data_IF_729814019418
#
_entry.id   IF_729814019418
#
_cell.length_a   1.000
_cell.length_b   1.000
_cell.length_c   1.000
_cell.angle_alpha   90.00
_cell.angle_beta   90.00
_cell.angle_gamma   90.00
#
_symmetry.space_group_name_H-M   'P 1'
#
loop_
_entity.id
_entity.type
_entity.pdbx_description
1 polymer ?
#
# COMPACT_ATOMS: atom_id res chain seq x y z
N UNK A 1 44.56 -49.11 -13.65
CA UNK A 1 44.20 -47.76 -13.24
C UNK A 1 43.36 -47.36 -14.15
N UNK A 2 41.88 -48.06 -13.62
CA UNK A 2 40.19 -47.34 -14.26
C UNK A 2 40.77 -45.76 -13.13
N UNK A 3 40.32 -44.34 -14.36
CA UNK A 3 39.93 -43.08 -13.86
C UNK A 3 38.70 -42.79 -14.49
N UNK A 4 37.43 -42.94 -13.32
CA UNK A 4 36.26 -42.61 -13.21
C UNK A 4 36.18 -41.57 -13.45
N UNK A 5 35.78 -40.99 -14.49
CA UNK A 5 35.31 -39.48 -15.18
C UNK A 5 33.56 -39.24 -14.55
N UNK A 6 33.74 -38.77 -13.45
CA UNK A 6 32.23 -38.04 -12.58
C UNK A 6 31.92 -37.21 -13.33
N UNK A 7 31.31 -37.33 -14.37
CA UNK A 7 30.48 -36.08 -15.10
C UNK A 7 29.03 -35.83 -14.36
N UNK A 8 29.86 -34.51 -13.65
CA UNK A 8 29.42 -33.39 -12.87
C UNK A 8 27.94 -32.76 -14.39
N UNK A 9 26.68 -33.58 -14.26
CA UNK A 9 25.46 -32.41 -15.25
C UNK A 9 25.45 -31.40 -14.48
N UNK A 10 25.51 -30.41 -14.62
CA UNK A 10 24.97 -29.24 -14.03
C UNK A 10 23.67 -29.06 -14.66
N UNK A 11 22.73 -29.36 -13.35
CA UNK A 11 21.81 -28.83 -13.85
C UNK A 11 21.34 -27.62 -14.43
N UNK A 12 20.83 -27.48 -15.68
CA UNK A 12 20.22 -26.49 -16.06
C UNK A 12 18.86 -26.22 -15.67
N UNK A 13 18.90 -25.50 -15.02
CA UNK A 13 17.41 -24.74 -14.57
C UNK A 13 16.99 -23.86 -15.33
N UNK A 14 16.07 -24.59 -16.49
CA UNK A 14 15.24 -23.88 -17.24
C UNK A 14 14.47 -22.36 -16.38
N UNK A 15 14.52 -21.46 -16.88
CA UNK A 15 13.42 -20.57 -16.52
C UNK A 15 11.99 -20.59 -16.67
N UNK A 16 11.64 -20.71 -15.39
CA UNK A 16 9.93 -21.45 -15.26
C UNK A 16 9.62 -19.89 -16.36
N UNK A 17 8.13 -20.75 -17.03
CA UNK A 17 7.80 -19.94 -18.19
C UNK A 17 7.20 -19.09 -17.85
N UNK A 18 7.25 -18.90 -16.63
CA UNK A 18 6.83 -17.53 -16.00
C UNK A 18 7.52 -16.22 -15.98
N UNK A 19 8.89 -16.23 -16.16
CA UNK A 19 10.02 -15.29 -16.51
C UNK A 19 9.86 -15.06 -17.73
N UNK A 20 10.03 -15.64 -19.11
CA UNK A 20 9.86 -15.33 -20.33
C UNK A 20 8.62 -14.98 -20.40
N UNK A 21 7.10 -14.83 -20.44
CA UNK A 21 5.90 -13.90 -20.10
C UNK A 21 6.02 -12.50 -19.03
N UNK A 22 6.76 -13.04 -17.91
CA UNK A 22 6.86 -10.95 -17.22
C UNK A 22 7.97 -10.14 -18.22
N UNK A 23 9.14 -11.30 -18.64
CA UNK A 23 9.68 -10.15 -19.44
C UNK A 23 9.00 -9.45 -20.83
N UNK A 24 8.69 -10.71 -21.43
CA UNK A 24 7.83 -9.77 -22.91
C UNK A 24 6.79 -9.03 -22.08
N UNK A 25 5.86 -9.27 -21.31
CA UNK A 25 4.85 -8.53 -20.55
C UNK A 25 5.64 -6.64 -20.54
N UNK A 26 6.94 -6.57 -19.42
CA UNK A 26 7.63 -5.35 -19.31
C UNK A 26 7.92 -4.86 -20.45
N UNK A 27 8.22 -5.65 -21.60
CA UNK A 27 8.81 -4.81 -22.99
C UNK A 27 7.46 -4.37 -23.53
N UNK A 28 6.34 -5.28 -23.46
CA UNK A 28 4.97 -4.66 -24.51
C UNK A 28 4.71 -3.74 -23.87
N UNK A 29 4.41 -3.10 -22.61
CA UNK A 29 3.65 -2.28 -22.00
C UNK A 29 4.70 -1.09 -21.49
N UNK A 30 5.92 -1.04 -21.51
CA UNK A 30 7.02 -0.05 -21.74
C UNK A 30 7.19 0.59 -23.09
N UNK A 31 7.29 -0.09 -24.39
CA UNK A 31 7.55 0.17 -25.10
C UNK A 31 6.28 0.57 -26.04
N UNK A 32 5.09 0.16 -25.99
CA UNK A 32 4.04 0.53 -26.96
C UNK A 32 3.19 1.75 -26.52
N UNK A 33 3.36 2.76 -26.84
CA UNK A 33 2.00 3.56 -27.93
C UNK A 33 2.58 5.21 -27.60
N UNK A 34 3.25 6.07 -28.53
CA UNK A 34 3.47 7.14 -28.72
C UNK A 34 2.35 7.36 -29.93
N UNK A 35 1.18 7.02 -30.06
CA UNK A 35 0.02 7.69 -31.41
C UNK A 35 -0.12 8.96 -30.48
N UNK A 36 0.39 9.69 -31.16
CA UNK A 36 0.21 11.35 -30.63
C UNK A 36 -0.85 11.67 -30.93
N UNK A 37 -1.78 11.61 -29.59
CA UNK A 37 -2.90 12.05 -28.81
C UNK A 37 -3.04 13.47 -28.90
N UNK A 38 -3.77 14.48 -29.55
CA UNK A 38 -3.81 15.59 -29.39
C UNK A 38 -4.07 16.01 -28.42
N UNK A 39 -3.64 17.10 -27.46
CA UNK A 39 -3.66 17.60 -26.31
C UNK A 39 -5.58 17.70 -25.91
N UNK A 40 -6.32 18.10 -26.81
CA UNK A 40 -7.73 18.01 -26.87
C UNK A 40 -8.43 16.83 -26.91
N UNK A 41 -7.64 15.72 -27.48
CA UNK A 41 -8.34 14.31 -27.21
C UNK A 41 -7.79 13.58 -26.02
N UNK A 42 -6.65 14.16 -25.22
CA UNK A 42 -6.06 13.54 -24.08
C UNK A 42 -6.98 14.49 -23.31
N UNK A 43 -7.90 16.00 -22.86
CA UNK A 43 -8.34 16.53 -22.67
C UNK A 43 -9.88 15.79 -21.84
N UNK A 44 -10.57 15.48 -23.68
CA UNK A 44 -11.59 14.73 -23.39
C UNK A 44 -11.50 13.04 -23.03
N UNK A 45 -10.76 12.54 -23.02
CA UNK A 45 -10.90 11.37 -22.32
C UNK A 45 -10.65 11.66 -20.75
N UNK A 46 -9.68 12.35 -20.21
CA UNK A 46 -9.51 12.32 -18.95
C UNK A 46 -11.13 13.00 -18.31
N UNK A 47 -11.87 13.99 -18.89
CA UNK A 47 -13.45 14.61 -18.63
C UNK A 47 -14.16 12.85 -18.80
N UNK A 48 -13.54 12.43 -19.74
CA UNK A 48 -14.82 11.30 -19.59
C UNK A 48 -14.18 10.24 -18.68
N UNK A 49 -13.18 9.86 -18.45
CA UNK A 49 -13.12 9.34 -17.61
C UNK A 49 -13.01 9.84 -15.84
N UNK A 50 -13.46 10.85 -15.62
CA UNK A 50 -13.70 11.58 -14.46
C UNK A 50 -15.33 11.32 -14.51
N UNK A 51 -16.01 11.62 -15.37
CA UNK A 51 -17.46 11.44 -15.66
C UNK A 51 -17.54 9.96 -14.73
N UNK A 52 -17.35 8.66 -15.78
CA UNK A 52 -17.54 7.40 -15.68
C UNK A 52 -16.67 6.49 -14.31
N UNK A 53 -16.37 7.30 -13.48
CA UNK A 53 -15.68 7.35 -12.42
C UNK A 53 -16.54 7.57 -11.13
N UNK A 54 -17.02 9.04 -11.72
CA UNK A 54 -18.24 9.90 -10.51
C UNK A 54 -19.22 8.76 -10.75
N UNK A 55 -19.75 7.79 -11.63
CA UNK A 55 -21.35 6.98 -11.34
C UNK A 55 -21.05 5.76 -11.31
N UNK A 56 -20.10 5.51 -10.71
CA UNK A 56 -19.43 4.02 -9.94
C UNK A 56 -20.37 4.04 -8.57
N UNK A 57 -20.87 2.72 -8.69
CA UNK A 57 -21.12 2.74 -7.46
C UNK A 57 -20.60 2.74 -6.02
N UNK A 58 -19.62 2.71 -5.76
CA UNK A 58 -18.72 3.13 -4.90
C UNK A 58 -18.91 4.25 -4.67
N UNK A 59 -18.34 5.43 -5.25
CA UNK A 59 -18.63 7.00 -5.54
C UNK A 59 -20.05 7.30 -4.83
N UNK A 60 -20.96 6.82 -5.84
CA UNK A 60 -22.23 7.00 -5.73
C UNK A 60 -22.49 6.70 -3.84
N UNK A 61 -22.00 5.49 -3.49
CA UNK A 61 -22.10 5.70 -1.44
C UNK A 61 -21.02 6.35 -0.65
N UNK A 62 -20.15 6.74 -1.60
CA UNK A 62 -19.64 7.87 -0.49
C UNK A 62 -19.96 9.00 -0.60
N UNK A 63 -20.62 9.51 -1.52
CA UNK A 63 -21.35 10.54 -1.92
C UNK A 63 -22.92 10.80 -0.82
N UNK A 64 -23.29 9.56 -0.58
CA UNK A 64 -24.64 9.29 0.28
C UNK A 64 -24.08 9.41 1.64
N UNK A 65 -23.09 9.02 1.96
CA UNK A 65 -22.42 9.15 3.20
C UNK A 65 -21.90 10.49 3.73
N UNK A 66 -21.74 11.27 2.72
CA UNK A 66 -20.66 12.77 3.34
C UNK A 66 -22.41 13.61 3.23
N UNK A 67 -23.27 13.22 2.33
CA UNK A 67 -24.34 14.53 2.31
C UNK A 67 -25.08 13.94 3.91
N UNK A 68 -25.36 12.50 4.07
CA UNK A 68 -25.77 12.13 5.47
C UNK A 68 -24.92 12.78 6.53
N UNK A 69 -23.89 12.73 7.01
CA UNK A 69 -22.98 13.52 7.82
C UNK A 69 -22.89 14.64 7.65
N UNK A 70 -22.93 15.31 6.81
CA UNK A 70 -23.34 16.86 6.21
C UNK A 70 -25.15 17.44 7.03
N UNK A 71 -25.93 16.10 6.21
CA UNK A 71 -27.32 16.39 7.15
C UNK A 71 -27.39 16.55 8.45
N UNK A 72 -26.38 15.67 8.95
CA UNK A 72 -26.55 15.36 10.69
C UNK A 72 -26.16 16.01 11.12
N UNK A 73 -24.72 16.70 10.76
CA UNK A 73 -24.25 17.88 11.25
C UNK A 73 -25.11 19.51 11.24
N UNK A 74 -26.24 19.68 10.26
CA UNK A 74 -26.97 20.56 10.51
C UNK A 74 -28.15 20.21 10.39
N UNK A 75 -28.67 19.33 11.12
CA UNK A 75 -30.25 19.17 10.88
C UNK A 75 -29.97 18.29 12.35
N UNK A 76 -28.77 17.50 13.26
CA UNK A 76 -28.97 16.94 14.12
C UNK A 76 -29.06 17.64 15.52
N UNK A 77 -30.01 17.74 15.60
CA UNK A 77 -31.05 18.47 17.18
C UNK A 77 -29.52 18.36 18.19
N UNK A 78 -29.13 19.49 18.50
CA UNK A 78 -28.02 19.01 19.92
C UNK A 78 -29.52 19.03 20.82
N UNK A 79 -29.68 17.38 21.13
CA UNK A 79 -30.23 16.75 22.26
C UNK A 79 -28.84 17.22 23.59
N UNK A 80 -29.41 17.93 24.41
CA UNK A 80 -28.77 18.42 25.28
C UNK A 80 -28.35 17.24 25.88
N UNK A 81 -26.96 17.43 26.22
CA UNK A 81 -26.13 15.90 27.26
C UNK A 81 -26.70 16.22 28.93
N UNK A 82 -27.39 14.82 28.86
CA UNK A 82 -28.07 14.79 30.17
C UNK A 82 -26.57 15.01 31.21
N UNK A 83 -26.72 16.21 32.16
CA UNK A 83 -25.95 16.17 33.04
C UNK A 83 -26.13 15.36 34.19
N UNK A 84 -25.17 13.95 33.90
CA UNK A 84 -24.47 12.77 34.96
C UNK A 84 -24.15 13.62 36.28
N UNK A 85 -25.22 14.09 37.17
CA UNK A 85 -24.42 14.16 38.79
C UNK A 85 -23.31 12.87 39.06
N UNK A 86 -21.98 13.63 39.00
CA UNK A 86 -21.46 12.76 39.94
C UNK A 86 -21.41 12.58 41.09
N UNK A 87 -21.90 11.18 41.49
CA UNK A 87 -22.01 10.75 42.82
C UNK A 87 -21.16 9.84 43.25
N UNK A 88 -19.79 10.48 44.00
CA UNK A 88 -19.06 9.67 44.72
C UNK A 88 -19.32 8.76 45.58
N UNK A 89 -19.34 7.76 45.27
CA UNK A 89 -19.03 6.53 46.19
C UNK A 89 -17.48 6.01 45.64
N UNK A 90 -16.55 6.08 46.55
CA UNK A 90 -15.37 5.20 46.45
C UNK A 90 -16.00 4.12 47.13
N UNK A 91 -16.00 3.13 46.88
CA UNK A 91 -15.43 1.48 47.65
C UNK A 91 -14.76 0.54 47.17
N UNK A 92 -13.78 0.80 48.23
CA UNK A 92 -12.19 -0.33 48.05
C UNK A 92 -12.47 -1.40 48.35
N UNK A 93 -12.76 -2.56 46.97
CA UNK A 93 -12.00 -3.55 47.42
C UNK A 93 -11.49 -4.61 46.22
N UNK A 94 -10.11 -5.09 46.35
CA UNK A 94 -9.86 -6.36 46.11
C UNK A 94 -10.23 -6.87 44.89
N UNK A 95 -8.90 -7.26 44.20
CA UNK A 95 -8.49 -9.04 44.33
C UNK A 95 -7.04 -8.58 43.31
N UNK A 96 -5.96 -8.85 44.05
CA UNK A 96 -4.78 -10.03 43.37
C UNK A 96 -5.41 -11.29 42.92
N UNK A 97 -4.60 -11.10 41.39
CA UNK A 97 -4.16 -12.49 40.85
C UNK A 97 -3.47 -11.66 39.63
N UNK A 98 -2.07 -11.71 39.85
CA UNK A 98 -1.43 -13.01 39.84
C UNK A 98 -1.19 -13.91 38.62
N UNK A 99 0.08 -13.98 38.42
CA UNK A 99 0.79 -15.01 37.40
C UNK A 99 1.24 -14.59 35.73
N UNK A 100 2.08 -13.93 35.46
CA UNK A 100 3.13 -15.03 34.55
C UNK A 100 2.65 -15.67 32.67
N UNK A 101 3.36 -14.90 31.97
CA UNK A 101 4.24 -15.87 31.87
C UNK A 101 5.04 -15.23 30.05
N UNK A 102 6.30 -14.70 30.07
CA UNK A 102 6.81 -14.00 29.09
C UNK A 102 7.28 -14.92 27.81
N UNK A 103 6.53 -14.49 26.95
CA UNK A 103 6.71 -15.41 25.67
C UNK A 103 7.71 -14.19 24.51
N UNK A 104 8.68 -14.34 24.89
CA UNK A 104 10.06 -13.73 24.30
C UNK A 104 9.95 -14.21 22.22
N UNK A 105 8.64 -13.75 21.78
CA UNK A 105 8.34 -14.34 20.58
C UNK A 105 10.06 -13.10 19.94
N UNK A 106 10.67 -14.07 19.33
CA UNK A 106 12.10 -13.60 18.47
C UNK A 106 11.42 -13.41 16.99
N UNK A 107 10.77 -12.64 16.91
CA UNK A 107 10.33 -12.14 15.73
C UNK A 107 11.55 -12.12 14.42
N UNK A 108 11.76 -12.90 14.02
CA UNK A 108 12.65 -12.85 12.44
C UNK A 108 12.02 -11.60 11.75
N UNK A 109 11.79 -10.48 11.83
CA UNK A 109 11.41 -9.39 11.27
C UNK A 109 12.54 -9.79 9.77
N UNK A 110 11.24 -9.54 8.63
CA UNK A 110 11.94 -9.42 7.37
C UNK A 110 12.21 -7.95 7.35
N UNK A 111 13.68 -7.46 7.16
CA UNK A 111 13.15 -5.71 7.59
C UNK A 111 13.15 -5.33 5.87
N UNK A 112 11.94 -4.71 5.92
CA UNK A 112 11.45 -4.31 4.45
C UNK A 112 12.25 -3.25 4.25
N UNK A 113 13.25 -2.45 4.56
CA UNK A 113 14.00 -1.12 4.71
C UNK A 113 15.85 -1.58 4.78
N UNK A 114 16.00 -3.04 4.25
CA UNK A 114 17.18 -3.43 4.30
C UNK A 114 17.07 -3.45 3.10
N UNK A 115 17.73 -2.33 2.47
CA UNK A 115 17.87 -2.10 1.07
C UNK A 115 19.32 -3.04 0.84
N UNK A 116 19.55 -4.28 0.12
CA UNK A 116 20.40 -4.56 -0.16
C UNK A 116 22.04 -3.73 -0.12
N UNK A 117 22.41 -3.56 0.57
CA UNK A 117 24.12 -2.29 0.51
C UNK A 117 25.18 -3.20 -0.05
N UNK A 118 25.17 -3.14 -1.51
CA UNK A 118 26.29 -2.90 -2.86
C UNK A 118 26.63 -4.12 -3.21
N UNK A 119 26.27 -5.47 -2.70
CA UNK A 119 26.69 -7.23 -2.95
C UNK A 119 25.57 -8.05 -3.05
N UNK A 120 24.07 -7.68 -3.17
CA UNK A 120 23.27 -8.88 -3.37
C UNK A 120 22.19 -7.87 -4.62
N UNK A 121 23.39 -7.18 -5.29
CA UNK A 121 22.13 -6.76 -6.42
C UNK A 121 21.76 -8.04 -7.39
N UNK A 122 21.98 -9.14 -7.39
CA UNK A 122 21.88 -10.48 -8.58
C UNK A 122 20.55 -10.31 -8.27
N UNK A 123 19.66 -10.08 -7.50
CA UNK A 123 18.37 -10.41 -7.73
C UNK A 123 17.47 -9.19 -7.93
N UNK A 124 18.09 -8.24 -8.75
CA UNK A 124 17.51 -7.12 -9.60
C UNK A 124 17.73 -7.38 -11.12
N UNK A 125 18.06 -8.15 -11.28
CA UNK A 125 18.50 -8.96 -13.21
C UNK A 125 17.16 -9.30 -13.56
N UNK A 126 16.75 -7.75 -13.72
CA UNK A 126 15.15 -8.34 -14.76
C UNK A 126 13.90 -7.24 -14.31
N UNK A 127 14.84 -6.33 -13.23
CA UNK A 127 13.14 -5.71 -13.26
C UNK A 127 14.10 -3.96 -13.51
N UNK A 128 12.84 -3.70 -14.27
CA UNK A 128 13.44 -2.15 -14.96
C UNK A 128 13.77 -1.20 -13.83
N UNK A 129 14.94 -0.52 -13.90
CA UNK A 129 15.95 0.28 -13.54
C UNK A 129 14.88 1.71 -12.82
N UNK A 130 14.13 2.06 -13.13
CA UNK A 130 12.57 3.28 -13.06
C UNK A 130 12.05 2.54 -11.39
N UNK A 131 11.91 1.07 -11.44
CA UNK A 131 11.26 0.33 -10.20
C UNK A 131 12.18 0.69 -8.89
N UNK A 132 13.87 0.19 -9.18
CA UNK A 132 14.77 0.27 -8.27
C UNK A 132 14.68 1.62 -8.01
N UNK A 133 14.78 2.70 -8.18
CA UNK A 133 14.83 3.93 -7.97
C UNK A 133 13.76 4.44 -7.26
N UNK A 134 12.55 4.24 -7.78
CA UNK A 134 11.55 4.41 -6.79
C UNK A 134 11.37 3.99 -5.38
N UNK A 135 12.22 2.17 -5.22
CA UNK A 135 12.14 1.98 -3.84
C UNK A 135 12.85 2.58 -3.21
N UNK A 136 14.08 3.02 -3.84
CA UNK A 136 15.27 3.47 -2.72
C UNK A 136 14.47 4.92 -2.28
N UNK A 137 13.85 5.36 -2.30
CA UNK A 137 13.17 6.75 -1.70
C UNK A 137 12.80 5.95 -0.06
N UNK A 138 13.22 6.89 0.95
CA UNK A 138 13.67 6.37 2.03
C UNK A 138 12.12 6.91 2.50
N UNK A 139 11.92 5.71 3.46
CA UNK A 139 10.32 5.89 4.62
C UNK A 139 10.25 6.89 5.28
N UNK A 140 9.48 7.35 5.48
CA UNK A 140 9.30 8.84 7.24
C UNK A 140 9.76 7.75 8.73
N UNK A 141 10.88 6.80 8.71
CA UNK A 141 10.92 6.09 9.74
C UNK A 141 10.89 6.98 11.14
N UNK A 142 11.94 7.90 10.65
CA UNK A 142 11.92 8.98 12.31
C UNK A 142 10.77 9.84 12.17
N UNK A 143 9.70 9.74 11.88
CA UNK A 143 8.60 10.32 12.07
C UNK A 143 7.16 9.48 13.28
N UNK A 144 7.33 10.12 14.40
CA UNK A 144 6.28 9.79 15.44
C UNK A 144 4.69 8.96 14.66
N UNK A 145 4.52 9.95 14.00
CA UNK A 145 3.15 9.10 13.52
C UNK A 145 3.26 7.87 12.82
N UNK A 146 4.53 8.19 11.84
CA UNK A 146 5.03 6.83 11.12
C UNK A 146 4.96 5.81 11.89
N UNK A 147 5.55 5.41 13.23
CA UNK A 147 5.90 4.53 14.08
C UNK A 147 4.67 3.93 14.58
N UNK A 148 3.99 5.51 15.51
CA UNK A 148 2.46 5.02 16.19
C UNK A 148 2.01 3.99 15.02
N UNK A 149 1.65 4.78 13.83
CA UNK A 149 0.28 4.20 12.71
C UNK A 149 1.08 2.71 11.97
N UNK A 150 2.98 2.54 12.46
CA UNK A 150 3.38 1.38 12.24
C UNK A 150 2.65 0.30 12.95
N UNK A 151 3.19 0.72 14.34
CA UNK A 151 2.64 -0.61 15.71
C UNK A 151 1.44 -0.79 15.84
N UNK A 152 0.05 0.14 15.01
CA UNK A 152 -1.38 -0.07 15.16
C UNK A 152 -1.54 0.63 16.38
N UNK A 153 -0.91 1.35 17.16
CA UNK A 153 -1.33 2.20 18.48
C UNK A 153 -2.65 2.30 18.90
N UNK A 154 -3.52 2.29 19.77
CA UNK A 154 -4.80 2.93 20.15
C UNK A 154 -5.23 4.12 20.24
N UNK A 155 -3.40 4.91 20.07
CA UNK A 155 -3.79 6.44 20.11
C UNK A 155 -4.37 6.88 18.57
N UNK A 156 -4.10 6.27 17.59
CA UNK A 156 -4.05 6.97 16.52
C UNK A 156 -5.80 5.74 15.73
N UNK A 157 -6.56 7.01 16.06
CA UNK A 157 -7.90 6.68 15.06
C UNK A 157 -7.46 6.37 13.94
N UNK A 158 -7.59 4.98 12.87
CA UNK A 158 -7.98 4.47 11.77
C UNK A 158 -8.77 4.44 11.34
N UNK A 159 -10.06 4.94 12.00
CA UNK A 159 -11.11 4.00 11.46
C UNK A 159 -12.05 4.48 9.90
N UNK A 160 -11.53 6.14 9.57
CA UNK A 160 -11.63 6.89 8.29
C UNK A 160 -10.39 6.48 7.42
N UNK A 161 -9.21 5.89 7.86
CA UNK A 161 -8.27 5.65 6.84
C UNK A 161 -8.80 4.57 5.60
N UNK A 162 -9.57 3.91 6.04
CA UNK A 162 -9.95 3.08 5.20
C UNK A 162 -10.02 3.64 3.43
N UNK A 163 -11.02 4.88 3.18
CA UNK A 163 -10.96 5.70 2.18
C UNK A 163 -9.72 6.07 1.55
N UNK A 164 -8.95 5.73 1.96
CA UNK A 164 -6.94 6.02 1.16
C UNK A 164 -6.71 4.55 1.21
N UNK A 165 -7.33 3.52 1.49
CA UNK A 165 -6.39 2.22 1.26
C UNK A 165 -7.27 1.65 -0.41
N UNK A 166 -7.97 2.38 -1.11
CA UNK A 166 -8.66 2.12 -2.13
C UNK A 166 -8.10 2.77 -3.48
N UNK A 167 -6.43 3.26 -3.27
CA UNK A 167 -6.25 4.07 -4.39
C UNK A 167 -6.98 5.59 -4.60
N UNK A 168 -6.50 6.76 -5.23
CA UNK A 168 -6.47 7.57 -5.91
C UNK A 168 -7.27 7.55 -7.16
N UNK A 169 -8.28 8.50 -7.80
CA UNK A 169 -8.65 9.67 -6.94
C UNK A 169 -9.52 9.66 -5.82
N UNK A 170 -9.17 10.45 -4.90
CA UNK A 170 -10.10 10.42 -3.77
C UNK A 170 -10.90 11.77 -4.21
N UNK A 171 -12.60 12.19 -3.56
CA UNK A 171 -12.88 12.81 -3.78
C UNK A 171 -12.56 14.30 -3.05
N UNK A 172 -11.88 14.56 -3.72
CA UNK A 172 -11.05 15.94 -2.97
C UNK A 172 -11.96 17.43 -2.27
N UNK A 173 -11.79 17.80 -0.96
CA UNK A 173 -12.67 18.03 0.02
C UNK A 173 -12.12 19.92 -0.70
N UNK A 174 -12.51 20.30 -2.21
CA UNK A 174 -12.08 21.66 -2.24
C UNK A 174 -11.40 22.18 -2.69
N UNK A 175 -10.82 23.52 -3.32
CA UNK A 175 -9.48 24.01 -4.19
C UNK A 175 -8.74 24.63 -2.85
N UNK A 176 -8.71 24.31 -1.54
CA UNK A 176 -7.81 24.65 -0.97
C UNK A 176 -6.03 24.57 -0.49
N UNK A 177 -5.50 25.13 -1.34
CA UNK A 177 -4.58 25.62 -1.24
C UNK A 177 -3.52 26.27 -0.27
N UNK A 178 -4.41 26.33 0.89
CA UNK A 178 -3.96 26.67 2.28
C UNK A 178 -2.79 25.70 2.98
N UNK A 179 -2.46 26.48 3.40
CA UNK A 179 -0.86 25.40 4.49
C UNK A 179 -1.54 24.27 5.23
N UNK A 180 -2.22 24.58 6.04
CA UNK A 180 -3.17 23.59 6.78
C UNK A 180 -3.49 22.50 6.05
N UNK A 181 -3.99 22.17 5.06
CA UNK A 181 -4.16 21.19 4.22
C UNK A 181 -2.73 20.39 3.90
N UNK A 182 -1.66 21.12 3.26
CA UNK A 182 -0.44 20.57 2.82
C UNK A 182 -0.18 20.05 4.35
N UNK A 183 0.10 20.50 5.35
CA UNK A 183 0.55 19.75 6.76
C UNK A 183 -0.47 18.88 7.26
N UNK A 184 -1.80 19.19 6.65
CA UNK A 184 -2.36 17.96 6.88
C UNK A 184 -2.12 16.29 5.91
N UNK A 185 -2.22 16.65 4.51
CA UNK A 185 -1.80 15.98 3.68
C UNK A 185 -0.51 14.57 4.47
N UNK A 186 0.72 15.54 4.49
CA UNK A 186 2.42 15.08 4.85
C UNK A 186 2.14 14.25 6.13
N UNK A 187 1.17 14.65 7.32
CA UNK A 187 0.59 13.81 8.26
C UNK A 187 -0.18 12.43 7.70
N UNK A 188 -1.02 12.69 7.20
CA UNK A 188 -1.67 11.83 6.48
C UNK A 188 -1.00 10.08 5.82
N UNK A 189 0.31 11.09 4.80
CA UNK A 189 0.85 10.52 4.12
C UNK A 189 2.14 9.47 4.76
N UNK A 190 2.26 10.33 6.34
CA UNK A 190 3.33 9.25 7.25
C UNK A 190 2.58 7.91 7.81
N UNK A 191 0.82 8.57 8.22
CA UNK A 191 0.05 7.27 8.61
C UNK A 191 0.07 6.53 7.58
N UNK A 192 0.07 6.49 6.46
CA UNK A 192 -0.45 5.61 5.13
C UNK A 192 0.77 4.86 5.58
N UNK A 193 1.96 5.71 5.12
CA UNK A 193 3.74 5.02 5.59
C UNK A 193 3.61 3.68 6.44
N UNK A 194 3.23 4.10 7.39
CA UNK A 194 3.51 3.23 8.61
C UNK A 194 1.99 1.95 9.16
N UNK A 195 0.97 2.61 8.20
CA UNK A 195 -0.15 1.38 7.74
C UNK A 195 0.25 0.27 7.12
N UNK A 196 0.39 1.00 6.12
CA UNK A 196 1.29 -0.01 5.07
C UNK A 196 3.05 -1.03 5.27
N UNK A 197 3.41 -0.59 5.93
CA UNK A 197 4.85 -0.94 6.57
C UNK A 197 4.15 -2.22 7.76
N UNK A 198 3.43 -2.17 8.74
CA UNK A 198 2.49 -3.34 9.07
C UNK A 198 1.89 -4.24 8.66
N UNK A 199 1.01 -3.95 7.45
CA UNK A 199 1.07 -4.73 6.36
C UNK A 199 1.71 -5.42 5.80
N UNK A 200 2.90 -5.22 5.46
CA UNK A 200 3.93 -6.31 4.86
C UNK A 200 4.41 -6.94 5.76
N UNK A 201 4.62 -6.10 7.03
CA UNK A 201 5.50 -6.88 8.32
C UNK A 201 4.43 -8.35 7.96
N UNK A 202 3.17 -7.63 8.32
CA UNK A 202 2.32 -9.02 8.51
C UNK A 202 1.44 -9.91 7.57
N UNK A 203 1.94 -9.63 5.68
CA UNK A 203 2.30 -10.56 4.60
C UNK A 203 2.21 -12.41 4.70
N UNK A 204 3.44 -12.54 5.31
CA UNK A 204 3.71 -13.83 5.54
C UNK A 204 3.09 -14.18 6.68
N UNK A 205 2.58 -14.15 7.75
CA UNK A 205 1.59 -14.43 8.79
C UNK A 205 0.56 -14.73 7.80
N UNK A 206 -0.32 -13.87 6.73
CA UNK A 206 -1.66 -14.36 6.15
C UNK A 206 -1.19 -15.05 5.40
N UNK A 207 0.27 -15.30 4.40
CA UNK A 207 0.20 -16.35 3.53
C UNK A 207 0.41 -17.73 4.21
N UNK A 208 1.01 -17.76 5.27
CA UNK A 208 0.63 -18.58 6.46
C UNK A 208 -0.35 -19.65 6.88
N UNK A 209 -1.09 -18.29 7.46
CA UNK A 209 -2.96 -18.96 7.90
C UNK A 209 -3.47 -19.07 6.32
N UNK A 210 -3.48 -18.71 5.08
CA UNK A 210 -4.15 -19.28 3.87
C UNK A 210 -3.43 -20.35 3.16
N UNK A 211 -2.60 -20.08 3.11
CA UNK A 211 -1.86 -21.97 2.49
C UNK A 211 -1.08 -22.97 3.23
N UNK A 212 -1.28 -22.58 4.40
CA UNK A 212 -0.78 -23.45 5.24
C UNK A 212 0.61 -23.81 5.20
N UNK A 213 1.24 -25.22 4.79
CA UNK A 213 2.59 -25.34 4.90
C UNK A 213 2.57 -25.85 3.45
N UNK A 214 1.97 -26.08 2.64
CA UNK A 214 2.43 -26.48 1.41
C UNK A 214 2.62 -25.55 0.29
N UNK A 215 3.99 -25.60 0.19
CA UNK A 215 4.47 -24.23 -0.91
C UNK A 215 4.25 -24.36 -1.90
N UNK A 216 3.76 -25.34 -3.05
CA UNK A 216 2.86 -25.34 -4.06
C UNK A 216 1.94 -23.92 -3.96
N UNK A 217 1.20 -24.20 -3.38
CA UNK A 217 -0.32 -23.36 -2.97
C UNK A 217 0.00 -21.84 -2.21
N UNK A 218 1.30 -21.76 -1.71
CA UNK A 218 2.11 -20.54 -1.08
C UNK A 218 2.92 -19.53 -2.58
N UNK A 219 3.15 -20.82 -3.59
CA UNK A 219 4.05 -20.16 -4.42
C UNK A 219 2.89 -19.46 -5.62
N UNK A 220 1.96 -20.17 -5.55
CA UNK A 220 0.70 -20.02 -6.59
C UNK A 220 -0.06 -18.85 -5.72
N UNK A 221 0.18 -18.43 -4.69
CA UNK A 221 -0.70 -17.56 -3.81
C UNK A 221 0.40 -16.25 -4.03
N UNK A 222 1.29 -15.75 -4.18
CA UNK A 222 2.35 -15.52 -4.17
C UNK A 222 2.17 -14.85 -5.83
N UNK A 223 2.66 -15.43 -6.81
CA UNK A 223 2.13 -14.95 -8.32
C UNK A 223 0.78 -14.36 -8.32
N UNK A 224 -0.23 -15.35 -8.01
CA UNK A 224 -1.08 -14.30 -7.83
C UNK A 224 -1.46 -12.85 -7.66
N UNK A 225 -1.07 -12.99 -5.88
CA UNK A 225 -0.51 -11.64 -4.99
C UNK A 225 0.42 -10.52 -5.92
N UNK A 226 1.28 -11.06 -6.80
CA UNK A 226 1.98 -10.26 -7.70
C UNK A 226 1.64 -9.71 -9.16
N UNK A 227 0.54 -10.89 -9.59
CA UNK A 227 -0.28 -10.13 -10.71
C UNK A 227 -1.12 -9.25 -10.15
N UNK A 228 -1.67 -9.06 -9.08
CA UNK A 228 -2.76 -8.27 -8.80
C UNK A 228 -2.04 -7.04 -8.39
N UNK A 229 -0.44 -7.09 -7.85
CA UNK A 229 0.22 -5.80 -7.65
C UNK A 229 0.67 -4.92 -8.82
N UNK A 230 1.50 -5.78 -9.93
CA UNK A 230 1.18 -5.20 -11.14
C UNK A 230 0.50 -4.29 -11.93
N UNK A 231 -1.06 -4.90 -12.18
CA UNK A 231 -1.86 -4.43 -12.48
C UNK A 231 -2.77 -3.46 -11.79
N UNK A 232 -2.03 -3.08 -10.20
CA UNK A 232 -2.14 -1.82 -9.88
C UNK A 232 -1.47 -1.16 -9.75
N UNK A 233 -0.22 -1.72 -9.94
CA UNK A 233 1.16 -0.64 -10.52
C UNK A 233 0.76 0.24 -11.79
N UNK A 234 0.65 -0.42 -12.74
CA UNK A 234 0.59 0.58 -13.91
C UNK A 234 -1.35 1.33 -13.98
N UNK A 235 -2.05 0.86 -13.16
CA UNK A 235 -2.82 1.88 -13.26
C UNK A 235 -2.87 3.19 -12.42
N UNK A 236 -1.44 2.73 -10.98
CA UNK A 236 -1.26 4.29 -10.37
C UNK A 236 -0.21 4.97 -11.02
N UNK A 237 0.53 4.34 -12.01
CA UNK A 237 1.43 5.51 -13.36
C UNK A 237 0.60 6.01 -14.04
N UNK A 238 -0.53 5.57 -14.74
CA UNK A 238 -1.94 6.43 -14.87
C UNK A 238 -2.23 7.55 -13.99
N UNK A 239 -2.93 7.36 -13.35
CA UNK A 239 -3.11 8.56 -11.74
C UNK A 239 -1.78 9.55 -11.61
N UNK A 240 -0.90 8.96 -11.28
CA UNK A 240 0.30 9.61 -11.28
C UNK A 240 -0.01 10.68 -11.84
N UNK A 241 0.55 10.32 -13.62
CA UNK A 241 0.59 11.07 -14.51
C UNK A 241 -0.33 12.13 -14.78
N UNK A 242 -1.72 11.40 -14.32
CA UNK A 242 -3.06 12.74 -14.57
C UNK A 242 -3.17 13.77 -13.07
N UNK A 243 -2.57 13.06 -12.24
CA UNK A 243 -2.19 14.23 -10.91
C UNK A 243 -1.21 14.77 -11.24
N UNK A 244 0.07 14.66 -11.96
CA UNK A 244 1.14 15.45 -12.21
C UNK A 244 0.82 16.81 -13.48
N UNK A 245 -0.26 16.45 -14.18
CA UNK A 245 -0.95 17.13 -15.13
C UNK A 245 -1.80 18.02 -14.73
N UNK A 246 -2.94 17.38 -14.24
CA UNK A 246 -3.84 18.47 -12.99
C UNK A 246 -4.41 18.65 -11.91
N UNK A 247 -3.51 17.49 -11.51
CA UNK A 247 -3.89 17.18 -9.60
C UNK A 247 -3.52 18.93 -8.97
N UNK A 248 -3.88 18.93 -7.52
CA UNK A 248 -3.43 20.20 -7.00
C UNK A 248 -1.81 18.98 -6.04
N UNK A 249 -0.87 19.74 -5.01
CA UNK A 249 -0.04 19.93 -4.57
C UNK A 249 -0.27 18.24 -3.69
N UNK A 250 -1.45 18.24 -2.86
CA UNK A 250 -1.86 17.20 -1.99
C UNK A 250 -2.42 15.97 -2.67
N UNK A 251 -2.89 15.88 -3.88
CA UNK A 251 -3.25 14.87 -4.50
C UNK A 251 -2.10 13.81 -4.83
N UNK A 252 -1.35 15.09 -5.68
CA UNK A 252 -0.26 14.57 -6.27
C UNK A 252 0.64 13.64 -5.32
N UNK A 253 0.64 14.61 -4.12
CA UNK A 253 1.52 13.72 -2.80
C UNK A 253 1.28 12.69 -2.42
N UNK A 254 0.41 12.23 -2.23
CA UNK A 254 -0.70 10.89 -2.05
C UNK A 254 -0.73 10.08 -3.12
N UNK A 255 -0.63 10.59 -4.55
CA UNK A 255 -0.80 9.69 -5.38
C UNK A 255 0.91 8.98 -5.53
N UNK A 256 1.51 9.96 -5.76
CA UNK A 256 3.13 9.41 -5.09
C UNK A 256 3.10 8.28 -4.07
N UNK A 257 2.91 8.74 -2.91
CA UNK A 257 2.82 7.67 -1.70
C UNK A 257 2.14 5.81 -2.37
N UNK A 258 1.25 6.49 -3.15
CA UNK A 258 0.12 5.33 -3.86
C UNK A 258 1.67 4.54 -4.28
N UNK A 259 1.94 5.61 -5.41
CA UNK A 259 2.91 4.74 -6.56
C UNK A 259 4.31 4.06 -5.97
N UNK A 260 4.77 4.60 -5.15
CA UNK A 260 5.44 4.12 -4.32
C UNK A 260 5.58 2.89 -3.20
N UNK A 261 4.26 2.44 -3.26
CA UNK A 261 4.12 1.52 -2.17
C UNK A 261 2.92 0.10 -3.51
N UNK A 262 2.89 0.60 -4.18
CA UNK A 262 2.54 -0.41 -5.37
C UNK A 262 3.74 -0.94 -5.83
N UNK A 263 4.94 -0.18 -6.30
CA UNK A 263 6.50 -0.66 -6.58
C UNK A 263 6.74 -1.49 -5.77
N UNK A 264 7.15 -1.26 -4.52
CA UNK A 264 7.30 -1.85 -3.34
C UNK A 264 6.74 -3.42 -2.83
N UNK A 265 5.21 -3.31 -3.29
CA UNK A 265 4.68 -4.66 -3.54
C UNK A 265 4.94 -5.52 -4.30
N UNK A 266 5.46 -4.84 -5.47
CA UNK A 266 5.90 -5.34 -6.85
C UNK A 266 7.46 -6.15 -6.42
N UNK A 267 8.04 -5.52 -6.09
CA UNK A 267 9.35 -6.08 -6.10
C UNK A 267 9.16 -7.13 -4.62
N UNK A 268 8.51 -6.68 -3.31
CA UNK A 268 8.54 -7.93 -2.44
C UNK A 268 7.94 -9.12 -2.66
N UNK A 269 7.07 -9.39 -3.59
CA UNK A 269 6.89 -10.35 -4.52
C UNK A 269 7.78 -10.83 -5.86
N UNK A 270 7.78 -10.56 -5.81
CA UNK A 270 8.90 -10.57 -6.58
C UNK A 270 10.64 -11.02 -5.72
N UNK A 271 10.76 -10.61 -4.49
CA UNK A 271 11.94 -11.57 -4.09
C UNK A 271 11.72 -12.70 -3.48
N UNK A 272 10.08 -12.83 -3.14
CA UNK A 272 9.59 -13.85 -2.35
C UNK A 272 9.46 -14.94 -3.50
N UNK A 273 9.32 -14.81 -4.95
CA UNK A 273 8.96 -16.23 -5.56
C UNK A 273 10.26 -16.29 -6.21
N UNK A 274 11.61 -15.96 -5.97
CA UNK A 274 12.75 -16.23 -6.36
C UNK A 274 13.76 -16.44 -4.67
#
# INVERSE_FOLDING_TARGET
MNVDNDSKKAAQHEPTAFYASFASFLDNTMGRRTKSFTEADRQAAAQQRRHAYLLTPRVIGLQRSARHTRYWRLHGRQGSTPTKSISTDIDNSFRQRGNSSGAVNTQAGCNVNAIPTSSESAYATGLPKNLIIQVQQLLPESSHLFQLAKESKDNLDESDLDIWDHGPPYEILGDSSSGNERHFTTRLTEVMHGRWARHFDNAEEISKTKCGSDLCQLEKYWEEQLQAALGEWERQEEILALQAEHGGHCELEVARVWFQWAVRRVLYYHILLN
#
